data_IF_314801373145
#
_entry.id   IF_314801373145
#
_cell.length_a   1.000
_cell.length_b   1.000
_cell.length_c   1.000
_cell.angle_alpha   90.00
_cell.angle_beta   90.00
_cell.angle_gamma   90.00
#
_symmetry.space_group_name_H-M   'P 1'
#
loop_
_entity.id
_entity.type
_entity.pdbx_description
1 polymer ?
#
# COMPACT_ATOMS: atom_id res chain seq x y z
N UNK A 1 -2.53 1.22 19.77
CA UNK A 1 -1.30 2.59 19.61
C UNK A 1 -0.89 2.89 17.87
N UNK A 2 -0.93 4.02 17.62
CA UNK A 2 -1.04 4.36 16.10
C UNK A 2 0.73 4.25 15.86
N UNK A 3 1.04 3.72 14.96
CA UNK A 3 2.46 3.34 14.36
C UNK A 3 2.65 4.68 13.57
N UNK A 4 3.92 5.23 13.77
CA UNK A 4 3.96 6.53 12.93
C UNK A 4 5.04 6.15 11.96
N UNK A 5 5.69 5.50 12.37
CA UNK A 5 6.79 4.25 11.43
C UNK A 5 6.13 4.39 9.71
N UNK A 6 4.94 3.52 10.20
CA UNK A 6 4.17 2.55 9.17
C UNK A 6 3.65 3.79 8.06
N UNK A 7 2.84 5.04 8.96
CA UNK A 7 2.28 6.23 8.40
C UNK A 7 3.22 6.80 7.37
N UNK A 8 4.24 6.68 8.14
CA UNK A 8 5.92 7.67 7.37
C UNK A 8 6.09 6.81 6.19
N UNK A 9 5.82 5.27 5.92
CA UNK A 9 6.34 4.40 5.12
C UNK A 9 5.38 4.74 3.74
N UNK A 10 3.82 4.59 4.24
CA UNK A 10 3.41 4.65 3.36
C UNK A 10 2.82 5.93 2.80
N UNK A 11 3.06 6.75 3.49
CA UNK A 11 3.31 8.47 2.46
C UNK A 11 4.10 8.44 1.52
N UNK A 12 5.36 7.71 2.11
CA UNK A 12 6.49 7.52 1.27
C UNK A 12 6.35 7.10 0.10
N UNK A 13 5.74 5.74 0.17
CA UNK A 13 5.17 5.01 -1.15
C UNK A 13 4.25 5.75 -1.95
N UNK A 14 3.19 6.47 -1.20
CA UNK A 14 1.97 7.19 -2.02
C UNK A 14 2.81 7.92 -3.08
N UNK A 15 3.71 8.28 -2.14
CA UNK A 15 4.54 10.13 -3.13
C UNK A 15 5.40 8.88 -4.02
N UNK A 16 6.00 8.16 -3.58
CA UNK A 16 7.05 7.47 -4.83
C UNK A 16 6.25 7.06 -6.22
N UNK A 17 5.05 6.73 -5.68
CA UNK A 17 4.16 5.99 -7.03
C UNK A 17 3.74 7.46 -7.82
N UNK A 18 3.52 7.94 -6.90
CA UNK A 18 3.06 9.41 -7.97
C UNK A 18 4.04 9.73 -8.98
N UNK A 19 5.11 9.68 -8.52
CA UNK A 19 6.17 10.02 -9.18
C UNK A 19 6.60 9.14 -9.98
N UNK A 20 6.45 8.28 -9.92
CA UNK A 20 6.69 7.44 -11.43
C UNK A 20 5.30 6.84 -12.30
N UNK A 21 3.97 7.55 -12.13
CA UNK A 21 3.16 8.45 -12.74
C UNK A 21 2.13 6.96 -12.20
N UNK A 22 2.12 6.77 -10.90
CA UNK A 22 0.81 5.62 -10.79
C UNK A 22 0.33 6.64 -9.39
N UNK A 23 -1.27 6.63 -10.07
CA UNK A 23 -2.12 7.30 -9.31
C UNK A 23 -2.34 6.77 -7.88
N UNK A 24 -2.17 7.31 -6.92
CA UNK A 24 -2.13 7.08 -5.26
C UNK A 24 -3.20 7.07 -4.70
N UNK A 25 -4.10 7.48 -5.18
CA UNK A 25 -5.49 8.27 -4.57
C UNK A 25 -6.27 7.41 -4.00
N UNK A 26 -6.37 6.30 -4.58
CA UNK A 26 -7.45 5.22 -4.44
C UNK A 26 -7.58 4.06 -3.16
N UNK A 27 -5.78 4.30 -2.59
CA UNK A 27 -5.16 3.63 -1.59
C UNK A 27 -6.92 3.07 -0.40
N UNK A 28 -6.61 1.77 -0.23
CA UNK A 28 -7.69 1.07 0.76
C UNK A 28 -6.72 0.34 1.34
N UNK A 29 -7.06 0.29 2.55
CA UNK A 29 -6.66 -0.37 3.76
C UNK A 29 -7.27 -0.96 4.68
N UNK A 30 -7.35 -3.11 4.17
CA UNK A 30 -7.88 -3.95 4.36
C UNK A 30 -7.64 -4.50 5.91
N UNK A 31 -9.00 -3.71 7.04
CA UNK A 31 -8.86 -3.47 8.10
C UNK A 31 -9.92 -3.95 8.67
N UNK A 32 -10.50 -4.50 7.91
CA UNK A 32 -12.34 -5.59 8.41
C UNK A 32 -12.99 -3.73 8.65
N UNK A 33 -12.58 -2.46 8.75
CA UNK A 33 -13.75 -1.53 9.05
C UNK A 33 -13.57 -0.96 7.06
N UNK A 34 -14.34 -0.31 7.71
CA UNK A 34 -14.53 0.71 5.82
C UNK A 34 -13.75 1.66 6.33
N UNK A 35 -12.96 1.40 5.35
CA UNK A 35 -12.21 3.23 5.15
C UNK A 35 -12.39 4.12 4.30
N UNK A 36 -12.57 5.25 4.46
CA UNK A 36 -12.69 6.10 3.72
C UNK A 36 -11.82 6.24 2.79
N UNK A 37 -11.51 6.76 1.75
CA UNK A 37 -10.63 7.05 0.35
C UNK A 37 -9.92 7.66 0.63
N UNK A 38 -8.46 7.73 1.02
CA UNK A 38 -7.24 8.24 0.86
C UNK A 38 -7.24 9.25 -0.30
N UNK A 39 -7.48 10.35 0.09
CA UNK A 39 -6.94 11.90 -0.91
C UNK A 39 -5.24 12.23 -0.82
N UNK A 40 -4.97 11.86 -2.22
CA UNK A 40 -3.33 12.36 -1.84
C UNK A 40 -3.04 13.17 -2.57
N UNK A 41 -2.87 14.59 -2.18
CA UNK A 41 -2.74 15.73 -3.16
C UNK A 41 -1.64 16.62 -2.67
N UNK A 42 -0.18 16.33 -2.86
CA UNK A 42 0.56 16.83 -2.91
C UNK A 42 0.81 17.51 -1.06
N UNK A 43 1.22 16.18 -0.16
CA UNK A 43 1.06 16.66 1.60
C UNK A 43 -0.30 16.93 2.35
N UNK A 44 -1.33 17.22 1.24
CA UNK A 44 -2.74 17.18 2.35
C UNK A 44 -2.68 16.44 3.45
N UNK A 45 -2.88 17.21 4.69
CA UNK A 45 -2.67 16.64 6.16
C UNK A 45 -3.99 15.86 6.26
N UNK A 46 -4.90 16.13 5.36
CA UNK A 46 -6.37 15.40 6.02
C UNK A 46 -6.15 13.61 5.34
N UNK A 47 -5.23 13.58 4.31
CA UNK A 47 -5.08 12.34 3.76
C UNK A 47 -4.05 11.68 5.11
N UNK A 48 -3.05 12.16 5.54
CA UNK A 48 -2.01 11.95 6.68
C UNK A 48 -3.24 11.52 7.97
N UNK A 49 -3.88 12.14 8.02
CA UNK A 49 -5.21 12.25 8.66
C UNK A 49 -5.76 10.71 9.31
N UNK A 50 -5.89 10.52 7.96
CA UNK A 50 -6.90 9.32 7.35
C UNK A 50 -6.14 7.96 7.66
N UNK A 51 -4.68 8.02 7.10
CA UNK A 51 -3.90 6.79 7.19
C UNK A 51 -4.17 6.61 8.70
N UNK A 52 -3.77 7.75 9.57
CA UNK A 52 -3.19 7.80 10.78
C UNK A 52 -4.50 6.77 12.10
N UNK A 53 -6.06 7.17 11.51
CA UNK A 53 -6.39 6.57 12.10
C UNK A 53 -6.82 5.06 11.71
N UNK A 54 -6.70 4.79 10.45
CA UNK A 54 -6.77 3.09 10.50
C UNK A 54 -5.32 2.22 10.37
N UNK A 55 -4.58 3.07 11.13
CA UNK A 55 -2.84 1.98 11.12
C UNK A 55 -2.65 2.12 12.55
N UNK A 56 -2.74 0.51 12.65
CA UNK A 56 -2.59 -0.06 13.95
C UNK A 56 -1.55 -0.81 14.00
N UNK A 57 -0.78 -0.86 15.15
CA UNK A 57 0.45 -1.55 15.20
C UNK A 57 1.72 -1.24 14.26
N UNK A 58 1.88 -2.08 13.48
CA UNK A 58 2.99 -1.87 12.51
C UNK A 58 2.98 -2.66 11.02
N UNK A 59 1.86 -3.05 10.80
CA UNK A 59 1.82 -3.80 9.87
C UNK A 59 0.33 -3.09 9.22
N UNK A 60 0.08 -3.35 7.89
CA UNK A 60 -1.33 -2.99 7.07
C UNK A 60 -1.12 -3.86 5.83
N UNK A 61 -2.37 -4.55 5.57
CA UNK A 61 -2.35 -4.94 4.26
C UNK A 61 -3.67 -3.82 3.21
N UNK A 62 -3.07 -3.80 2.05
CA UNK A 62 -3.41 -2.54 0.97
C UNK A 62 -3.67 -2.80 -0.06
N UNK A 63 -4.17 -2.35 -0.94
CA UNK A 63 -4.49 -2.30 -2.40
C UNK A 63 -4.77 -0.77 -2.92
N UNK A 64 -4.52 -0.73 -3.91
CA UNK A 64 -5.19 0.87 -4.89
C UNK A 64 -6.08 0.67 -5.45
N UNK A 65 -7.33 1.32 -5.41
CA UNK A 65 -8.96 0.86 -6.06
C UNK A 65 -9.06 2.45 -6.86
N UNK A 66 -8.66 2.57 -7.68
CA UNK A 66 -8.84 4.39 -8.37
C UNK A 66 -9.97 3.97 -9.10
N UNK A 67 -10.45 3.31 -9.46
CA UNK A 67 -12.10 2.73 -10.54
C UNK A 67 -13.24 2.83 -10.00
N UNK A 68 -13.12 2.29 -8.20
CA UNK A 68 -14.23 2.37 -7.22
C UNK A 68 -14.75 0.58 -7.61
N UNK A 69 -13.93 0.04 -8.11
CA UNK A 69 -14.17 -1.76 -8.14
C UNK A 69 -14.24 -2.36 -7.36
N UNK A 70 -13.58 -2.28 -5.82
CA UNK A 70 -13.61 -2.93 -5.20
C UNK A 70 -12.41 -3.58 -4.66
N UNK A 71 -11.39 -3.86 -5.76
CA UNK A 71 -10.44 -4.46 -6.07
C UNK A 71 -8.92 -3.45 -6.51
N UNK A 72 -7.78 -4.11 -6.35
CA UNK A 72 -6.85 -3.27 -7.05
C UNK A 72 -7.19 -3.19 -8.39
N UNK A 73 -6.58 -1.61 -8.74
CA UNK A 73 -6.41 -1.35 -10.28
C UNK A 73 -5.64 -1.97 -11.29
N UNK A 74 -5.99 -1.42 -12.26
CA UNK A 74 -4.37 -1.43 -13.12
C UNK A 74 -3.04 -1.07 -13.22
N UNK A 75 -2.56 -1.12 -12.33
CA UNK A 75 -1.27 -0.32 -12.00
C UNK A 75 -0.16 -0.47 -13.20
N UNK A 76 -0.09 -1.38 -13.68
CA UNK A 76 0.46 -1.14 -14.84
C UNK A 76 0.57 -1.08 -15.91
N UNK A 77 -0.75 -1.05 -16.36
CA UNK A 77 -1.68 -0.69 -17.89
C UNK A 77 -1.38 -1.93 -18.51
N UNK A 78 -1.19 -2.96 -18.45
CA UNK A 78 -1.08 -4.28 -19.09
C UNK A 78 -2.47 -4.94 -19.49
N UNK A 79 -3.24 -4.23 -18.96
CA UNK A 79 -4.93 -4.90 -19.35
C UNK A 79 -5.73 -5.96 -18.42
N UNK A 80 -4.43 -5.93 -17.34
CA UNK A 80 -4.93 -7.54 -16.55
C UNK A 80 -4.96 -7.11 -14.94
N UNK A 81 -5.72 -7.37 -13.90
CA UNK A 81 -5.55 -7.09 -12.91
C UNK A 81 -5.18 -8.28 -11.76
N UNK A 82 -3.85 -8.35 -11.97
CA UNK A 82 -3.25 -9.63 -10.45
C UNK A 82 -2.27 -8.84 -10.05
N UNK A 83 -1.05 -10.53 -9.77
CA UNK A 83 -0.41 -9.97 -8.72
C UNK A 83 0.76 -8.79 -9.04
N UNK A 84 0.76 -9.33 -10.74
CA UNK A 84 1.68 -7.75 -11.50
C UNK A 84 1.78 -6.37 -10.86
N UNK A 85 0.30 -5.85 -10.52
CA UNK A 85 -0.02 -5.01 -10.20
C UNK A 85 0.55 -4.66 -8.46
N UNK A 86 0.19 -5.79 -7.69
CA UNK A 86 0.88 -5.68 -6.54
C UNK A 86 2.27 -5.55 -6.45
N UNK A 87 3.29 -5.89 -7.60
CA UNK A 87 4.80 -5.63 -7.58
C UNK A 87 4.98 -4.68 -8.08
N UNK A 88 3.92 -3.25 -8.43
CA UNK A 88 4.40 -2.02 -8.87
C UNK A 88 4.29 -1.32 -7.27
N UNK A 89 3.13 -1.57 -6.52
CA UNK A 89 3.78 -1.41 -5.18
C UNK A 89 5.17 -1.57 -4.49
N UNK A 90 4.75 -3.32 -4.35
CA UNK A 90 6.37 -3.72 -4.24
C UNK A 90 7.59 -2.84 -4.67
N UNK A 91 7.41 -2.64 -5.59
CA UNK A 91 9.20 -1.72 -5.94
C UNK A 91 8.83 -0.48 -5.35
N UNK A 92 7.81 0.24 -5.34
CA UNK A 92 7.85 1.29 -4.68
C UNK A 92 8.53 1.51 -2.91
N UNK A 93 7.99 0.16 -2.67
CA UNK A 93 8.63 -0.01 -0.95
C UNK A 93 9.82 -0.13 -0.97
N UNK A 94 10.37 -1.18 -2.19
CA UNK A 94 11.87 -1.32 -2.70
C UNK A 94 12.59 -0.12 -2.67
N UNK A 95 12.26 1.07 -3.36
CA UNK A 95 12.50 2.38 -3.34
C UNK A 95 13.03 3.28 -2.18
N UNK A 96 11.25 3.03 -1.65
CA UNK A 96 11.38 3.95 -0.12
C UNK A 96 12.61 3.65 1.19
N UNK A 97 12.59 1.93 1.10
CA UNK A 97 13.37 1.61 2.15
C UNK A 97 15.16 1.79 1.76
N UNK A 98 15.05 1.54 0.37
CA UNK A 98 16.69 2.06 0.02
C UNK A 98 17.17 3.51 0.36
N UNK A 99 16.19 4.56 -0.14
CA UNK A 99 16.30 5.93 0.80
C UNK A 99 15.72 6.07 2.32
N UNK A 100 15.16 5.40 2.67
CA UNK A 100 14.62 5.87 3.96
C UNK A 100 15.15 4.49 5.22
N UNK A 101 16.43 3.81 5.28
CA UNK A 101 16.53 2.73 6.08
C UNK A 101 15.61 2.67 7.44
N UNK A 102 15.64 3.81 7.76
CA UNK A 102 14.70 3.45 9.41
C UNK A 102 13.50 2.62 9.27
N UNK A 103 12.86 2.40 7.75
CA UNK A 103 11.69 2.35 7.63
C UNK A 103 11.49 0.57 7.27
N UNK A 104 12.50 0.16 6.91
CA UNK A 104 12.82 -1.19 6.85
C UNK A 104 11.87 -2.17 7.25
N UNK A 105 11.34 -3.01 6.28
CA UNK A 105 10.50 -4.15 6.72
C UNK A 105 9.61 -4.75 5.96
N UNK A 106 9.19 -5.73 6.15
CA UNK A 106 8.45 -6.77 5.88
C UNK A 106 7.53 -6.62 4.46
N UNK A 107 7.35 -6.83 3.26
CA UNK A 107 6.47 -6.54 2.08
C UNK A 107 6.05 -7.71 1.41
N UNK A 108 4.84 -8.14 1.34
CA UNK A 108 4.59 -9.48 1.04
C UNK A 108 3.44 -9.03 -0.47
N UNK A 109 3.29 -10.13 -1.04
CA UNK A 109 2.45 -9.62 -2.16
C UNK A 109 1.75 -10.41 -2.30
N UNK A 110 0.33 -10.57 -2.52
CA UNK A 110 -0.54 -11.86 -2.86
C UNK A 110 -1.65 -12.04 -3.72
N UNK A 111 -1.98 -12.76 -4.39
CA UNK A 111 -2.50 -13.27 -5.60
C UNK A 111 -4.20 -12.89 -5.32
N UNK A 112 -4.67 -12.36 -5.95
CA UNK A 112 -6.04 -12.20 -5.60
C UNK A 112 -6.87 -13.94 -5.45
N UNK A 113 -8.49 -13.35 -4.87
CA UNK A 113 -8.81 -15.41 -5.18
C UNK A 113 -10.46 -14.69 -4.81
N UNK A 114 -11.63 -15.25 -4.91
CA UNK A 114 -12.66 -15.19 -4.88
C UNK A 114 -13.51 -13.98 -3.78
N UNK A 115 -12.73 -13.84 -3.14
CA UNK A 115 -13.07 -13.07 -1.86
C UNK A 115 -12.65 -11.52 -1.78
N UNK A 116 -11.29 -11.24 -2.72
CA UNK A 116 -10.68 -9.75 -2.87
C UNK A 116 -9.37 -10.17 -4.24
N UNK A 117 -9.39 -9.09 -4.49
CA UNK A 117 -8.28 -8.60 -5.18
C UNK A 117 -6.42 -9.08 -4.61
N UNK A 118 -5.98 -8.99 -5.69
CA UNK A 118 -4.25 -8.56 -5.43
C UNK A 118 -4.62 -7.88 -4.25
N UNK A 119 -3.35 -7.46 -3.55
CA UNK A 119 -2.91 -6.98 -2.39
C UNK A 119 -1.77 -6.87 -1.73
N UNK A 120 -1.03 -5.97 -0.78
CA UNK A 120 0.31 -5.89 -0.60
C UNK A 120 0.31 -5.93 1.21
N UNK A 121 0.74 -6.75 1.77
CA UNK A 121 1.22 -6.73 2.72
C UNK A 121 2.43 -5.72 2.90
N UNK A 122 2.38 -4.42 4.46
CA UNK A 122 3.91 -3.71 4.46
C UNK A 122 3.79 -3.22 5.96
N UNK A 123 5.04 -3.98 6.18
CA UNK A 123 5.33 -3.49 7.85
C UNK A 123 6.81 -2.53 7.87
N UNK A 124 7.00 -2.27 9.38
CA UNK A 124 8.23 -1.43 9.55
C UNK A 124 8.78 -2.15 10.78
N UNK A 125 8.43 -3.46 10.42
CA UNK A 125 9.53 -4.61 11.71
C UNK A 125 11.46 -4.28 11.75
N UNK A 126 11.47 -3.40 11.12
CA UNK A 126 12.97 -2.86 11.74
C UNK A 126 14.09 -4.19 10.33
N UNK A 127 13.14 -5.07 9.76
CA UNK A 127 14.34 -5.99 9.19
C UNK A 127 13.57 -6.46 7.57
N UNK A 128 14.43 -6.47 6.65
CA UNK A 128 13.75 -6.53 5.67
C UNK A 128 13.23 -8.11 5.51
N UNK A 129 12.28 -8.25 4.86
CA UNK A 129 11.52 -9.32 4.53
C UNK A 129 10.75 -9.86 3.32
N UNK A 130 10.75 -10.02 2.27
CA UNK A 130 10.13 -10.19 1.07
C UNK A 130 9.17 -11.66 0.84
N UNK A 131 7.94 -11.49 0.51
CA UNK A 131 7.59 -13.02 0.14
C UNK A 131 6.13 -13.08 -0.59
N UNK A 132 5.55 -14.15 -1.11
CA UNK A 132 4.45 -14.12 -2.14
C UNK A 132 3.28 -15.20 -1.18
N UNK A 133 2.19 -14.47 -1.51
CA UNK A 133 1.30 -15.41 -0.65
C UNK A 133 0.27 -15.65 -1.35
N UNK A 134 -1.18 -16.48 -1.41
CA UNK A 134 -2.07 -16.52 -1.82
C UNK A 134 -3.33 -15.66 -1.16
N UNK A 135 -3.29 -15.23 -0.16
CA UNK A 135 -4.08 -13.94 0.25
C UNK A 135 -4.98 -14.95 1.06
N UNK A 136 -4.82 -16.21 1.71
CA UNK A 136 -5.96 -17.16 2.40
C UNK A 136 -5.40 -16.92 4.03
#
# INVERSE_FOLDING_TARGET
VINMKLVDQLELVLSDLEAHGVNPSGVRVMSGFRTPQYNHSGGDPRGRASLSRHMYGDAADIYIDNTGSGEMSDLNHDGRVNIDDARVILASVNRVESEHPSLVGGCGIYVGNGAHGPFVHIDTRGYPARWTGTGD
#
